data_IF_684248677546
#
_entry.id   IF_684248677546
#
_cell.length_a   1.000
_cell.length_b   1.000
_cell.length_c   1.000
_cell.angle_alpha   90.00
_cell.angle_beta   90.00
_cell.angle_gamma   90.00
#
_symmetry.space_group_name_H-M   'P 1'
#
loop_
_entity.id
_entity.type
_entity.pdbx_description
1 polymer ?
#
# COMPACT_ATOMS: atom_id res chain seq x y z
N UNK A 1 -1.52 -10.59 -29.97
CA UNK A 1 -1.08 -10.19 -28.51
C UNK A 1 -1.76 -10.50 -27.65
N UNK A 2 -1.49 -11.58 -26.84
CA UNK A 2 -1.94 -12.63 -26.19
C UNK A 2 -2.25 -11.47 -24.37
N UNK A 3 -3.34 -11.43 -24.06
CA UNK A 3 -3.76 -10.51 -22.83
C UNK A 3 -3.07 -11.29 -21.69
N UNK A 4 -1.71 -10.40 -21.00
CA UNK A 4 -1.71 -11.14 -19.73
C UNK A 4 -2.97 -10.33 -19.03
N UNK A 5 -3.36 -11.87 -17.80
CA UNK A 5 -4.51 -11.17 -16.98
C UNK A 5 -3.78 -11.40 -15.87
N UNK A 6 -3.23 -10.29 -15.01
CA UNK A 6 -2.50 -10.41 -13.53
C UNK A 6 -3.00 -11.70 -12.73
N UNK A 7 -4.87 -11.53 -12.67
CA UNK A 7 -5.41 -12.82 -11.63
C UNK A 7 -5.22 -14.40 -11.96
N UNK A 8 -4.44 -14.23 -13.16
CA UNK A 8 -3.85 -15.86 -13.63
C UNK A 8 -2.55 -15.91 -13.12
N UNK A 9 -1.87 -14.84 -12.89
CA UNK A 9 -0.31 -15.27 -12.45
C UNK A 9 -0.24 -16.23 -11.44
N UNK A 10 0.69 -17.11 -11.23
CA UNK A 10 0.73 -18.21 -9.96
C UNK A 10 1.42 -17.04 -8.89
N UNK A 11 0.35 -16.87 -7.58
CA UNK A 11 0.50 -16.00 -6.94
C UNK A 11 1.81 -17.18 -5.54
N UNK A 12 2.63 -16.18 -6.26
CA UNK A 12 4.05 -16.98 -5.05
C UNK A 12 4.32 -16.27 -3.60
N UNK A 13 4.00 -17.13 -2.87
CA UNK A 13 3.96 -16.43 -1.31
C UNK A 13 5.71 -15.85 -1.40
N UNK A 14 5.49 -14.77 -1.18
CA UNK A 14 6.72 -14.44 -0.56
C UNK A 14 7.46 -14.35 0.64
N UNK A 15 8.12 -15.01 1.25
CA UNK A 15 8.61 -15.52 2.81
C UNK A 15 9.76 -14.94 2.66
N UNK A 16 10.22 -13.89 3.25
CA UNK A 16 11.27 -12.92 3.88
C UNK A 16 11.47 -12.69 5.74
N UNK A 17 12.63 -12.41 6.38
CA UNK A 17 12.42 -12.43 7.28
C UNK A 17 11.58 -11.31 7.97
N UNK A 18 11.89 -9.90 6.83
CA UNK A 18 11.26 -8.72 7.41
C UNK A 18 9.57 -8.62 6.38
N UNK A 19 9.48 -9.51 5.37
CA UNK A 19 8.18 -9.38 4.48
C UNK A 19 7.68 -10.45 4.51
N UNK A 20 6.52 -11.35 4.93
CA UNK A 20 6.10 -12.93 4.36
C UNK A 20 4.75 -12.25 3.59
N UNK A 21 3.99 -12.65 2.71
CA UNK A 21 2.65 -12.25 2.41
C UNK A 21 1.45 -12.59 2.77
N UNK A 22 1.88 -13.67 3.69
CA UNK A 22 0.82 -14.77 4.40
C UNK A 22 0.34 -13.40 5.86
N UNK A 23 0.84 -12.77 6.06
CA UNK A 23 0.67 -11.83 7.04
C UNK A 23 -0.59 -11.01 6.16
N UNK A 24 -1.10 -10.78 5.03
CA UNK A 24 -1.91 -10.47 4.60
C UNK A 24 -3.21 -11.62 4.66
N UNK A 25 -3.38 -12.89 4.82
CA UNK A 25 -4.01 -14.35 5.13
C UNK A 25 -5.11 -13.61 5.60
N UNK A 26 -6.33 -13.58 5.50
CA UNK A 26 -8.07 -13.31 6.33
C UNK A 26 -7.84 -11.83 6.30
N UNK A 27 -6.60 -11.11 6.11
CA UNK A 27 -7.23 -9.45 6.02
C UNK A 27 -8.40 -8.78 5.04
N UNK A 28 -9.32 -8.28 5.29
CA UNK A 28 -10.71 -7.82 4.66
C UNK A 28 -10.38 -6.76 4.74
N UNK A 29 -10.20 -6.06 2.70
CA UNK A 29 -10.30 -4.45 2.41
C UNK A 29 -11.66 -3.37 2.65
N UNK A 30 -11.20 -2.68 2.86
CA UNK A 30 -12.52 -1.77 2.95
C UNK A 30 -12.66 -1.50 1.61
N UNK A 31 -13.77 -0.30 1.46
CA UNK A 31 -14.37 0.33 0.41
C UNK A 31 -13.41 1.66 0.89
N UNK A 32 -12.67 1.98 -0.19
CA UNK A 32 -11.71 3.54 0.29
C UNK A 32 -10.57 3.45 0.73
N UNK A 33 -10.25 1.98 1.15
CA UNK A 33 -8.47 1.86 1.29
C UNK A 33 -7.50 1.91 0.56
N UNK A 34 -6.56 2.76 1.20
CA UNK A 34 -5.28 3.24 -0.25
C UNK A 34 -4.33 2.72 0.99
N UNK A 35 -3.41 1.82 -0.13
CA UNK A 35 -2.50 1.07 0.32
C UNK A 35 -1.04 1.68 -0.63
N UNK A 36 0.11 2.33 0.15
CA UNK A 36 1.30 2.69 -0.18
C UNK A 36 2.06 1.68 -0.72
N UNK A 37 2.66 1.03 -1.54
CA UNK A 37 3.28 -0.17 -1.83
C UNK A 37 4.68 0.27 -2.23
N UNK A 38 5.57 0.91 -1.95
CA UNK A 38 6.88 1.23 -2.47
C UNK A 38 7.57 0.14 -2.42
N UNK A 39 8.50 -0.10 -2.88
CA UNK A 39 10.05 -0.56 -2.76
C UNK A 39 10.65 0.15 -1.12
N UNK A 40 11.60 -0.48 -0.61
CA UNK A 40 12.61 0.52 0.37
C UNK A 40 13.31 1.75 -0.11
N UNK A 41 13.14 2.63 0.28
CA UNK A 41 13.55 4.01 0.49
C UNK A 41 13.01 4.93 -0.83
N UNK A 42 12.08 4.31 -1.57
CA UNK A 42 11.31 4.66 -2.97
C UNK A 42 10.43 6.03 -2.40
N UNK A 43 10.29 6.23 -1.47
CA UNK A 43 9.58 8.00 -1.23
C UNK A 43 8.09 7.57 -0.67
N UNK A 44 7.69 6.33 -0.04
CA UNK A 44 6.76 6.13 0.88
C UNK A 44 6.68 7.19 2.03
N UNK A 45 7.12 8.04 2.37
CA UNK A 45 6.85 9.19 3.25
C UNK A 45 5.92 10.32 2.32
N UNK A 46 6.56 10.04 1.47
CA UNK A 46 6.40 11.00 0.67
C UNK A 46 5.35 11.02 -0.69
N UNK A 47 4.88 9.89 -0.91
CA UNK A 47 3.73 9.22 -1.42
C UNK A 47 2.25 8.97 -0.51
N UNK A 48 2.53 9.07 0.91
CA UNK A 48 1.71 9.02 1.95
C UNK A 48 1.41 10.10 2.25
N UNK A 49 2.25 11.24 1.78
CA UNK A 49 1.99 12.59 2.28
C UNK A 49 0.69 13.42 0.86
N UNK A 50 1.72 12.91 -0.29
CA UNK A 50 0.29 13.12 -1.27
C UNK A 50 -0.96 12.79 -1.27
N UNK A 51 -0.80 11.27 -0.53
CA UNK A 51 -2.33 10.51 -0.53
C UNK A 51 -3.56 11.51 0.70
N UNK A 52 -2.42 11.62 1.36
CA UNK A 52 -3.27 12.20 2.99
C UNK A 52 -3.80 13.74 1.99
N UNK A 53 -3.12 14.67 1.78
CA UNK A 53 -3.36 16.00 0.70
C UNK A 53 -4.58 15.62 0.11
N UNK A 54 -4.45 14.35 -0.85
CA UNK A 54 -5.75 14.63 -1.97
C UNK A 54 -7.09 13.59 -1.02
N UNK A 55 -6.88 13.13 0.09
CA UNK A 55 -7.62 12.34 0.52
C UNK A 55 -8.52 13.90 1.60
N UNK A 56 -7.55 14.10 2.29
CA UNK A 56 -8.30 15.32 3.36
C UNK A 56 -8.31 16.77 3.11
N UNK A 57 -8.06 17.18 1.69
CA UNK A 57 -8.25 18.28 1.22
C UNK A 57 -7.56 19.05 1.96
N UNK A 58 -6.64 19.32 3.01
CA UNK A 58 -5.99 20.00 3.19
C UNK A 58 -4.15 20.02 4.00
N UNK A 59 -3.22 20.55 4.07
CA UNK A 59 -2.31 20.57 4.79
C UNK A 59 -1.90 20.55 6.43
N UNK A 60 -3.29 21.19 6.74
CA UNK A 60 -3.40 20.93 8.50
C UNK A 60 -3.32 19.52 8.66
N UNK A 61 -2.68 18.75 9.05
CA UNK A 61 -3.32 17.37 9.24
C UNK A 61 -3.08 17.18 10.97
N UNK A 62 -4.59 16.49 11.80
CA UNK A 62 -5.03 16.41 13.16
C UNK A 62 -3.10 15.63 13.84
N UNK A 63 -2.34 14.76 13.02
CA UNK A 63 -1.36 14.43 13.66
C UNK A 63 -0.54 14.64 12.85
N UNK A 64 1.44 14.05 13.17
CA UNK A 64 2.30 13.78 12.10
C UNK A 64 1.92 12.49 11.57
N UNK A 65 1.99 11.81 9.92
CA UNK A 65 1.93 11.53 8.69
C UNK A 65 2.35 10.08 9.57
N UNK A 66 3.25 9.81 10.28
CA UNK A 66 3.58 8.60 10.88
C UNK A 66 2.73 7.98 12.30
N UNK A 67 2.07 8.85 12.22
CA UNK A 67 0.92 9.03 13.55
C UNK A 67 -0.75 9.18 13.75
N UNK A 68 -0.62 9.50 12.12
CA UNK A 68 -2.18 9.34 11.95
C UNK A 68 -2.76 8.09 11.07
#
# INVERSE_FOLDING_TARGET
MSHFILEEAPIRRYQHADWDSDRWTGFKPRAGDIYVCTCYKSGTTWTQMIAALLVFQTPNLPAPLNEL
#
